data_IF_312459319396
#
_entry.id   IF_312459319396
#
_cell.length_a   1.000
_cell.length_b   1.000
_cell.length_c   1.000
_cell.angle_alpha   90.00
_cell.angle_beta   90.00
_cell.angle_gamma   90.00
#
_symmetry.space_group_name_H-M   'P 1'
#
loop_
_entity.id
_entity.type
_entity.pdbx_description
1 polymer ?
#
# COMPACT_ATOMS: atom_id res chain seq x y z
N UNK A 1 6.55 -19.15 -3.17
CA UNK A 1 6.67 -19.96 -4.67
C UNK A 1 5.63 -20.35 -4.99
N UNK A 2 4.52 -20.02 -4.71
CA UNK A 2 3.15 -21.08 -5.53
C UNK A 2 2.48 -20.19 -6.38
N UNK A 3 2.16 -21.22 -7.67
CA UNK A 3 2.22 -20.78 -8.74
C UNK A 3 0.63 -20.88 -9.12
N UNK A 4 -0.13 -19.97 -9.23
CA UNK A 4 -1.27 -19.83 -10.05
C UNK A 4 -1.30 -21.04 -11.32
N UNK A 5 -2.44 -21.74 -11.92
CA UNK A 5 -2.33 -21.86 -12.93
C UNK A 5 -3.02 -20.91 -14.13
N UNK A 6 -2.83 -20.36 -15.70
CA UNK A 6 -3.32 -19.73 -16.26
C UNK A 6 -3.91 -20.78 -17.23
N UNK A 7 -5.22 -20.66 -17.08
CA UNK A 7 -5.97 -21.31 -18.53
C UNK A 7 -6.01 -20.16 -20.05
N UNK A 8 -5.38 -21.14 -20.46
CA UNK A 8 -5.61 -20.86 -22.33
C UNK A 8 -6.20 -20.82 -22.67
N UNK A 9 -7.41 -20.65 -23.54
CA UNK A 9 -7.96 -21.47 -24.30
C UNK A 9 -7.25 -20.87 -25.69
N UNK A 10 -7.07 -21.27 -26.03
CA UNK A 10 -6.59 -21.85 -27.83
C UNK A 10 -7.92 -21.95 -29.19
N UNK A 11 -8.51 -21.35 -29.80
CA UNK A 11 -9.53 -21.96 -30.75
C UNK A 11 -8.88 -21.85 -31.92
N UNK A 12 -8.58 -23.43 -32.73
CA UNK A 12 -8.39 -24.27 -33.98
C UNK A 12 -8.93 -23.47 -35.08
N UNK A 13 -8.73 -22.64 -35.88
CA UNK A 13 -9.78 -22.49 -37.33
C UNK A 13 -9.33 -23.51 -38.06
N UNK A 14 -9.47 -24.61 -38.94
CA UNK A 14 -9.91 -25.88 -39.69
C UNK A 14 -10.45 -25.21 -40.89
N UNK A 15 -9.69 -24.89 -41.98
CA UNK A 15 -10.23 -24.12 -43.62
C UNK A 15 -9.51 -25.68 -43.96
N UNK A 16 -10.68 -26.14 -45.39
CA UNK A 16 -10.60 -26.84 -46.23
C UNK A 16 -11.71 -26.70 -47.30
N UNK A 17 -11.25 -26.97 -48.66
CA UNK A 17 -12.21 -26.22 -49.78
C UNK A 17 -12.77 -27.36 -50.76
N UNK A 18 -13.66 -27.50 -51.61
CA UNK A 18 -14.01 -28.26 -52.70
C UNK A 18 -13.76 -29.37 -52.81
N UNK A 19 -15.10 -30.34 -54.00
CA UNK A 19 -15.12 -30.12 -54.81
C UNK A 19 -16.64 -30.79 -55.09
N UNK A 20 -17.27 -29.89 -56.24
CA UNK A 20 -18.26 -30.15 -57.37
C UNK A 20 -18.92 -32.29 -57.51
N UNK A 21 -20.48 -32.16 -57.89
CA UNK A 21 -20.81 -31.78 -58.49
C UNK A 21 -22.09 -32.87 -59.31
N UNK A 22 -23.55 -32.12 -59.61
CA UNK A 22 -24.37 -32.50 -60.37
C UNK A 22 -25.76 -33.37 -59.30
N UNK A 23 -27.01 -32.98 -59.44
CA UNK A 23 -28.12 -33.28 -60.12
C UNK A 23 -29.12 -33.36 -59.04
N UNK A 24 -30.22 -33.09 -59.60
CA UNK A 24 -31.70 -32.29 -59.25
C UNK A 24 -32.42 -33.40 -58.31
N UNK A 25 -33.39 -33.25 -56.98
CA UNK A 25 -34.60 -33.80 -57.33
C UNK A 25 -35.23 -33.13 -56.54
N UNK A 26 -36.81 -32.41 -56.48
CA UNK A 26 -37.24 -31.89 -55.88
C UNK A 26 -38.30 -32.29 -55.23
N UNK A 27 -37.94 -32.23 -53.42
CA UNK A 27 -39.17 -33.00 -52.44
C UNK A 27 -39.18 -31.68 -51.53
N UNK A 28 -40.24 -31.30 -51.02
CA UNK A 28 -41.13 -30.97 -50.00
C UNK A 28 -40.51 -31.21 -48.82
N UNK A 29 -40.68 -29.33 -48.28
CA UNK A 29 -41.12 -28.77 -46.86
C UNK A 29 -40.45 -29.63 -45.57
N UNK A 30 -38.90 -28.90 -44.42
CA UNK A 30 -40.07 -28.96 -43.46
C UNK A 30 -39.09 -27.09 -43.23
N UNK A 31 -40.27 -26.11 -42.86
CA UNK A 31 -39.31 -24.88 -42.14
C UNK A 31 -39.29 -25.28 -40.55
N UNK A 32 -38.22 -25.47 -40.49
CA UNK A 32 -37.70 -25.75 -38.35
C UNK A 32 -37.91 -23.79 -37.85
N UNK A 33 -38.81 -23.31 -37.80
CA UNK A 33 -38.70 -22.10 -36.71
C UNK A 33 -37.70 -22.83 -35.86
N UNK A 34 -36.13 -21.88 -36.38
CA UNK A 34 -35.31 -21.85 -34.75
C UNK A 34 -36.06 -20.87 -34.11
N UNK A 35 -36.78 -21.38 -32.73
CA UNK A 35 -37.17 -20.15 -31.94
C UNK A 35 -35.68 -19.55 -31.35
N UNK A 36 -35.38 -18.75 -31.86
CA UNK A 36 -34.63 -17.98 -30.48
C UNK A 36 -35.07 -17.58 -29.20
N UNK A 37 -35.30 -18.85 -28.65
CA UNK A 37 -35.33 -18.32 -27.07
C UNK A 37 -33.61 -17.27 -26.47
N UNK A 38 -34.31 -15.81 -26.84
CA UNK A 38 -33.50 -14.93 -26.02
C UNK A 38 -33.27 -15.54 -24.13
N UNK A 39 -32.33 -16.26 -24.19
CA UNK A 39 -31.76 -16.59 -22.35
C UNK A 39 -31.09 -15.12 -22.08
N UNK A 40 -32.17 -14.58 -21.27
CA UNK A 40 -31.93 -13.63 -20.72
C UNK A 40 -31.06 -13.83 -19.52
N UNK A 41 -29.45 -13.18 -19.49
CA UNK A 41 -29.09 -13.26 -18.53
C UNK A 41 -28.89 -13.93 -17.25
N UNK A 42 -28.64 -14.97 -16.39
CA UNK A 42 -28.68 -14.97 -15.17
C UNK A 42 -28.65 -13.28 -14.14
N UNK A 43 -29.62 -13.18 -13.75
CA UNK A 43 -29.50 -12.23 -12.81
C UNK A 43 -28.26 -12.36 -11.56
N UNK A 44 -27.60 -11.66 -11.76
CA UNK A 44 -26.31 -11.82 -10.54
C UNK A 44 -27.48 -11.43 -9.23
N UNK A 45 -28.14 -12.51 -8.69
CA UNK A 45 -28.12 -12.37 -7.49
C UNK A 45 -26.46 -12.66 -6.78
N UNK A 46 -26.80 -11.17 -6.16
CA UNK A 46 -25.82 -10.79 -5.08
C UNK A 46 -26.07 -11.24 -3.77
N UNK A 47 -25.65 -12.59 -4.19
CA UNK A 47 -25.69 -13.30 -2.58
C UNK A 47 -24.78 -12.40 -1.47
N UNK A 48 -25.48 -11.50 -0.69
CA UNK A 48 -25.18 -10.55 0.48
C UNK A 48 -24.46 -12.04 1.47
N UNK A 49 -23.51 -11.63 1.73
CA UNK A 49 -22.61 -12.17 2.43
C UNK A 49 -22.66 -11.67 3.63
N UNK A 50 -23.10 -12.41 4.84
CA UNK A 50 -23.29 -11.84 6.10
C UNK A 50 -22.05 -11.49 6.98
N UNK A 51 -22.11 -9.69 6.59
CA UNK A 51 -21.38 -9.04 7.26
C UNK A 51 -19.78 -9.13 6.82
N UNK A 52 -19.00 -8.24 7.50
CA UNK A 52 -17.46 -8.66 7.20
C UNK A 52 -16.65 -7.72 7.73
N UNK A 53 -15.22 -7.66 7.72
CA UNK A 53 -14.15 -6.46 8.21
C UNK A 53 -14.38 -5.59 6.91
N UNK A 54 -14.50 -3.97 8.19
CA UNK A 54 -14.12 -3.10 6.75
C UNK A 54 -13.20 -2.08 7.74
N UNK A 55 -12.42 -1.24 7.12
CA UNK A 55 -11.96 -0.19 7.37
C UNK A 55 -12.01 1.00 7.17
N UNK A 56 -12.21 1.98 7.38
CA UNK A 56 -12.61 3.58 7.47
C UNK A 56 -11.84 4.31 7.89
N UNK A 57 -10.96 5.61 7.00
CA UNK A 57 -10.32 6.49 7.59
C UNK A 57 -10.62 7.69 7.04
N UNK A 58 -9.94 8.60 7.51
CA UNK A 58 -9.76 10.34 7.06
C UNK A 58 -8.06 10.19 6.31
N UNK A 59 -8.33 11.42 5.17
CA UNK A 59 -7.00 11.62 4.40
C UNK A 59 -5.92 11.80 5.77
N UNK A 60 -6.18 13.12 6.47
CA UNK A 60 -5.03 13.57 7.18
C UNK A 60 -5.17 12.89 9.17
N UNK A 61 -5.81 12.53 9.66
CA UNK A 61 -6.15 12.25 10.84
C UNK A 61 -7.68 12.16 10.75
N UNK A 62 -8.16 10.93 11.57
CA UNK A 62 -9.85 10.78 12.15
C UNK A 62 -9.94 11.95 13.27
N UNK A 63 -11.19 12.30 12.83
CA UNK A 63 -11.48 13.73 14.20
C UNK A 63 -11.68 12.94 15.26
N UNK A 64 -12.12 13.39 16.37
CA UNK A 64 -11.84 13.20 17.90
C UNK A 64 -13.32 12.55 17.72
N UNK A 65 -13.95 11.61 18.19
CA UNK A 65 -14.98 10.99 19.23
C UNK A 65 -15.67 9.92 17.34
N UNK A 66 -14.46 9.67 16.53
CA UNK A 66 -14.31 9.13 15.56
C UNK A 66 -15.45 7.84 15.61
N UNK A 67 -14.33 7.17 16.30
CA UNK A 67 -15.26 5.45 16.83
C UNK A 67 -16.47 5.54 17.41
N UNK A 68 -17.18 6.63 18.36
CA UNK A 68 -17.82 6.15 19.14
C UNK A 68 -19.09 6.71 17.64
N UNK A 69 -19.16 7.85 16.67
CA UNK A 69 -19.92 7.92 15.54
C UNK A 69 -20.21 7.00 14.46
N UNK A 70 -18.93 6.26 14.41
CA UNK A 70 -18.91 4.90 13.48
C UNK A 70 -19.33 3.31 14.32
N UNK A 71 -19.74 3.42 16.12
CA UNK A 71 -20.40 2.55 16.64
C UNK A 71 -21.76 2.79 16.24
N UNK A 72 -22.15 4.23 16.53
CA UNK A 72 -23.44 4.44 16.31
C UNK A 72 -24.16 3.95 14.79
N UNK A 73 -23.65 3.77 14.21
CA UNK A 73 -24.25 3.35 12.83
C UNK A 73 -24.68 1.70 13.11
N UNK A 74 -25.79 1.75 12.81
CA UNK A 74 -26.69 0.67 12.70
C UNK A 74 -26.05 -0.69 11.74
N UNK A 75 -25.60 -1.77 12.16
CA UNK A 75 -25.34 -2.59 11.87
C UNK A 75 -23.31 -2.79 11.82
N UNK A 76 -22.80 -1.82 12.31
CA UNK A 76 -21.72 -1.80 12.98
C UNK A 76 -20.97 -2.35 14.21
N UNK A 77 -20.22 -3.68 14.16
CA UNK A 77 -19.61 -3.68 15.63
C UNK A 77 -18.67 -3.81 15.80
N UNK A 78 -17.43 -4.15 17.48
CA UNK A 78 -16.15 -4.87 17.19
C UNK A 78 -15.34 -3.47 16.46
N UNK A 79 -15.63 -2.60 17.23
CA UNK A 79 -14.74 -1.18 16.66
C UNK A 79 -13.27 -1.13 17.10
N UNK A 80 -12.22 -1.15 16.37
CA UNK A 80 -10.71 -0.86 17.12
C UNK A 80 -10.19 -0.11 15.98
N UNK A 81 -9.74 1.15 17.09
CA UNK A 81 -8.92 2.13 16.33
C UNK A 81 -7.59 1.69 16.52
N UNK A 82 -6.98 2.67 15.17
CA UNK A 82 -5.52 2.21 15.16
C UNK A 82 -4.81 3.67 14.76
N UNK A 83 -3.93 3.86 15.83
CA UNK A 83 -2.93 5.28 16.00
C UNK A 83 -1.60 4.81 15.33
N UNK A 84 -1.26 5.43 14.28
CA UNK A 84 0.00 5.66 13.84
C UNK A 84 0.64 6.70 14.28
N UNK A 85 2.14 5.69 14.07
CA UNK A 85 3.46 7.08 15.61
C UNK A 85 4.64 5.98 14.58
N UNK A 86 5.54 6.94 14.79
CA UNK A 86 7.33 6.79 14.08
C UNK A 86 8.03 6.79 15.56
N UNK A 87 8.81 5.64 15.90
CA UNK A 87 9.91 5.40 16.41
C UNK A 87 11.55 5.33 15.94
N UNK A 88 12.36 5.41 16.30
CA UNK A 88 13.66 5.11 16.26
C UNK A 88 14.40 4.48 16.96
N UNK A 89 14.28 3.14 16.56
CA UNK A 89 15.63 2.09 17.07
C UNK A 89 16.77 2.08 17.23
N UNK A 90 17.54 2.09 18.47
CA UNK A 90 18.55 2.39 18.68
C UNK A 90 19.59 1.53 18.74
N UNK A 91 19.03 0.23 19.25
CA UNK A 91 19.66 -1.26 19.21
C UNK A 91 18.38 -2.20 19.38
N UNK A 92 18.74 -3.71 18.66
CA UNK A 92 18.23 -4.81 19.00
C UNK A 92 18.97 -5.54 18.93
N UNK A 93 18.72 -6.65 20.10
CA UNK A 93 19.25 -7.58 20.91
C UNK A 93 18.30 -9.06 21.13
N UNK A 94 19.19 -9.87 21.22
CA UNK A 94 18.78 -11.42 21.33
C UNK A 94 17.86 -11.27 22.71
N UNK A 95 17.42 -12.39 22.93
CA UNK A 95 16.88 -12.77 24.39
C UNK A 95 17.98 -12.80 25.60
N UNK A 96 19.22 -13.38 24.73
CA UNK A 96 20.52 -13.15 25.59
C UNK A 96 21.06 -12.11 26.09
N UNK A 97 20.75 -10.77 25.12
CA UNK A 97 21.73 -9.56 25.00
C UNK A 97 22.61 -9.51 23.83
N UNK A 98 23.10 -10.63 23.33
CA UNK A 98 23.74 -10.42 21.95
C UNK A 98 22.72 -9.40 20.99
N UNK A 99 23.37 -8.35 20.86
CA UNK A 99 23.06 -7.03 19.63
C UNK A 99 22.85 -7.59 18.70
N UNK A 100 22.36 -7.33 17.52
CA UNK A 100 21.43 -7.79 16.39
C UNK A 100 21.72 -7.34 15.34
N UNK A 101 21.17 -5.90 15.68
CA UNK A 101 21.33 -4.27 15.26
C UNK A 101 21.52 -3.25 16.51
N UNK A 102 22.57 -2.77 15.90
CA UNK A 102 23.47 -1.52 16.76
C UNK A 102 23.95 -0.49 15.70
N UNK A 103 22.98 0.53 15.29
CA UNK A 103 24.03 1.27 14.47
C UNK A 103 24.81 2.48 15.48
N UNK A 104 25.89 3.02 14.28
CA UNK A 104 26.56 3.68 14.90
C UNK A 104 26.60 5.03 14.63
N UNK A 105 27.12 5.82 15.06
CA UNK A 105 27.56 7.62 15.28
C UNK A 105 26.73 8.12 15.13
N UNK A 106 25.50 7.86 16.00
CA UNK A 106 24.31 8.48 16.18
C UNK A 106 23.17 8.14 15.13
N UNK A 107 23.38 7.31 14.30
CA UNK A 107 22.16 6.93 13.44
C UNK A 107 21.37 5.46 14.06
N UNK A 108 19.93 5.52 13.54
CA UNK A 108 19.24 4.96 14.33
C UNK A 108 17.80 4.30 13.10
N UNK A 109 17.56 3.44 13.22
CA UNK A 109 16.48 2.53 12.56
C UNK A 109 14.85 3.12 12.49
N UNK A 110 14.74 4.24 11.37
CA UNK A 110 13.49 4.76 12.14
C UNK A 110 12.23 3.54 11.49
N UNK A 111 10.92 3.47 12.29
CA UNK A 111 9.86 2.58 12.61
C UNK A 111 8.59 2.92 12.73
N UNK A 112 7.88 2.90 11.32
CA UNK A 112 6.59 2.85 12.10
C UNK A 112 6.19 1.61 12.93
N UNK A 113 5.07 2.48 14.09
CA UNK A 113 4.76 2.03 15.32
C UNK A 113 3.20 2.22 14.97
N UNK A 114 2.08 1.23 15.49
CA UNK A 114 0.58 0.86 15.31
C UNK A 114 0.33 0.46 16.56
N UNK A 115 -0.23 1.80 17.52
CA UNK A 115 -0.93 1.63 18.85
C UNK A 115 -2.18 1.19 18.60
N UNK A 116 -2.39 0.28 19.94
CA UNK A 116 -3.87 0.04 19.46
C UNK A 116 -4.64 -0.89 20.70
N UNK A 117 -5.58 -0.60 20.72
CA UNK A 117 -6.26 -1.22 22.06
C UNK A 117 -6.09 -3.21 21.67
N UNK A 118 -5.19 -3.87 22.08
CA UNK A 118 -5.01 -5.05 22.21
C UNK A 118 -6.27 -6.09 22.30
N UNK A 119 -6.95 -6.00 23.06
CA UNK A 119 -8.49 -6.57 23.47
C UNK A 119 -9.63 -6.30 22.17
N UNK A 120 -9.49 -5.21 22.14
CA UNK A 120 -10.24 -5.15 21.07
C UNK A 120 -9.63 -5.26 19.06
N UNK A 121 -8.14 -4.94 19.21
CA UNK A 121 -7.72 -5.46 17.89
C UNK A 121 -7.52 -6.91 17.86
N UNK A 122 -7.65 -7.64 18.69
CA UNK A 122 -7.12 -8.88 19.16
C UNK A 122 -9.08 -9.72 17.81
N UNK A 123 -9.75 -8.87 18.12
CA UNK A 123 -10.83 -9.85 17.29
C UNK A 123 -10.83 -9.60 15.59
N UNK A 124 -9.76 -8.82 15.10
CA UNK A 124 -9.08 -8.79 13.82
C UNK A 124 -7.80 -9.56 13.31
N UNK A 125 -7.38 -10.21 14.25
CA UNK A 125 -6.42 -10.85 14.25
C UNK A 125 -6.87 -12.23 14.31
N UNK A 126 -6.34 -13.64 12.82
CA UNK A 126 -6.58 -15.06 12.99
C UNK A 126 -5.72 -15.91 14.26
N UNK A 127 -6.04 -16.50 14.69
CA UNK A 127 -5.49 -17.92 15.88
C UNK A 127 -4.32 -17.39 16.46
N UNK A 128 -3.43 -17.85 16.88
CA UNK A 128 -2.47 -17.54 18.52
C UNK A 128 -1.54 -16.10 18.62
N UNK A 129 -2.22 -15.22 17.09
CA UNK A 129 -1.70 -13.73 17.30
C UNK A 129 -3.10 -13.13 18.09
N UNK A 130 -4.02 -13.11 17.98
CA UNK A 130 -4.76 -12.70 18.64
C UNK A 130 -4.72 -12.89 20.16
N UNK A 131 -4.46 -13.73 20.43
CA UNK A 131 -3.79 -14.57 21.96
C UNK A 131 -2.82 -13.55 22.81
N UNK A 132 -1.67 -13.32 21.65
CA UNK A 132 -1.13 -12.58 22.05
C UNK A 132 -1.03 -11.17 21.94
N UNK A 133 -1.89 -10.74 21.26
CA UNK A 133 -2.20 -9.61 20.96
C UNK A 133 -3.61 -9.01 22.37
N UNK A 134 -4.34 -9.72 22.69
CA UNK A 134 -4.86 -9.76 23.81
C UNK A 134 -4.77 -9.38 24.82
N UNK A 135 -3.40 -10.33 25.26
CA UNK A 135 -2.64 -10.23 26.36
C UNK A 135 -1.26 -9.34 26.56
N UNK A 136 -1.16 -8.41 25.08
CA UNK A 136 -0.11 -7.91 25.13
C UNK A 136 0.61 -6.84 26.50
N UNK A 137 1.48 -7.08 27.00
CA UNK A 137 1.89 -6.30 28.12
C UNK A 137 2.38 -5.43 27.69
N UNK A 138 2.66 -3.55 28.78
CA UNK A 138 3.33 -2.74 28.29
C UNK A 138 4.54 -2.42 28.29
N UNK A 139 5.24 -3.19 28.68
CA UNK A 139 6.79 -3.67 28.10
C UNK A 139 7.01 -4.80 26.72
N UNK A 140 5.65 -4.88 25.84
CA UNK A 140 6.37 -5.81 25.16
C UNK A 140 5.48 -5.40 23.93
N UNK A 141 6.17 -5.78 22.60
CA UNK A 141 5.43 -5.28 21.14
C UNK A 141 5.62 -6.99 20.29
N UNK A 142 3.88 -6.43 19.03
CA UNK A 142 4.51 -7.67 18.27
C UNK A 142 5.14 -7.05 16.71
N UNK A 143 5.80 -7.72 16.12
CA UNK A 143 5.96 -7.24 15.30
C UNK A 143 5.52 -8.05 13.69
N UNK A 144 5.27 -7.07 12.90
CA UNK A 144 5.05 -7.72 11.14
C UNK A 144 6.12 -8.77 11.02
N UNK A 145 5.54 -9.72 10.05
CA UNK A 145 6.55 -10.60 9.59
C UNK A 145 7.51 -10.15 8.47
N UNK A 146 7.08 -9.12 8.06
CA UNK A 146 7.74 -8.48 6.97
C UNK A 146 9.64 -7.70 7.81
N UNK A 147 8.91 -6.70 9.14
CA UNK A 147 10.08 -6.48 9.93
C UNK A 147 10.56 -7.39 11.16
N UNK A 148 10.03 -8.24 11.48
CA UNK A 148 10.77 -9.34 11.99
C UNK A 148 12.02 -9.88 11.34
N UNK A 149 11.99 -10.11 9.87
CA UNK A 149 12.83 -10.69 9.05
C UNK A 149 13.89 -9.73 8.51
N UNK A 150 13.49 -8.48 8.56
CA UNK A 150 14.36 -7.47 8.52
C UNK A 150 15.53 -6.70 9.43
N UNK A 151 14.87 -7.07 10.09
CA UNK A 151 15.83 -7.03 12.02
C UNK A 151 15.98 -8.42 12.29
N UNK A 152 15.73 -9.45 11.53
CA UNK A 152 16.48 -10.71 12.14
C UNK A 152 15.91 -10.95 13.69
N UNK A 153 14.35 -10.57 13.77
CA UNK A 153 14.20 -10.44 15.49
C UNK A 153 12.88 -12.10 15.74
N UNK A 154 13.27 -12.24 16.68
CA UNK A 154 12.55 -13.23 17.02
C UNK A 154 11.77 -13.25 18.36
N UNK A 155 10.75 -13.68 18.62
CA UNK A 155 10.39 -14.08 20.03
C UNK A 155 10.76 -14.32 21.33
N UNK A 156 11.19 -12.88 21.93
CA UNK A 156 11.65 -12.94 23.60
C UNK A 156 12.85 -11.99 22.76
N UNK A 157 13.21 -11.65 21.60
CA UNK A 157 14.01 -10.65 21.64
C UNK A 157 13.56 -8.97 21.86
N UNK A 158 14.70 -8.41 22.12
CA UNK A 158 14.36 -6.94 22.77
C UNK A 158 14.83 -5.90 21.52
N UNK A 159 14.15 -4.52 22.03
CA UNK A 159 14.16 -3.47 20.77
C UNK A 159 14.16 -2.52 21.73
N UNK A 160 15.45 -1.57 21.48
CA UNK A 160 15.39 -0.27 22.51
C UNK A 160 14.85 1.03 21.39
N UNK A 161 14.26 2.34 22.18
CA UNK A 161 13.71 3.12 21.24
C UNK A 161 15.14 4.43 21.41
N UNK A 162 14.71 5.58 20.30
CA UNK A 162 16.01 5.75 21.00
C UNK A 162 14.71 7.45 22.21
N UNK A 163 15.08 7.52 23.47
CA UNK A 163 14.10 8.66 24.13
C UNK A 163 12.82 7.55 24.82
N UNK A 164 12.58 6.43 24.24
CA UNK A 164 11.31 5.54 24.71
C UNK A 164 12.30 4.31 25.12
N UNK A 165 11.31 3.27 25.54
CA UNK A 165 11.33 2.13 26.31
C UNK A 165 12.74 1.29 25.44
N UNK A 166 12.74 0.26 26.53
CA UNK A 166 13.04 -1.13 25.90
C UNK A 166 11.85 -2.35 25.90
N UNK A 167 11.51 -3.15 24.75
CA UNK A 167 10.57 -3.79 25.28
C UNK A 167 11.09 -5.20 24.44
N UNK A 168 10.29 -6.25 24.75
CA UNK A 168 10.65 -7.40 24.59
C UNK A 168 9.10 -7.68 23.00
N UNK A 169 9.92 -8.80 22.29
CA UNK A 169 9.14 -9.38 21.30
C UNK A 169 8.34 -9.99 21.93
N UNK A 170 6.77 -10.06 21.99
CA UNK A 170 6.35 -10.73 22.30
C UNK A 170 5.49 -11.91 20.99
N UNK A 171 4.85 -11.45 20.17
CA UNK A 171 4.55 -12.30 18.49
C UNK A 171 5.01 -11.65 17.42
N UNK A 172 5.43 -12.53 16.55
CA UNK A 172 5.34 -12.19 15.60
C UNK A 172 3.62 -12.59 14.70
N UNK A 173 3.19 -11.46 13.80
CA UNK A 173 2.07 -11.42 13.21
C UNK A 173 1.89 -11.26 11.70
N UNK A 174 1.59 -12.12 10.59
CA UNK A 174 1.32 -11.83 9.21
C UNK A 174 1.27 -10.32 9.13
N UNK A 175 1.65 -9.49 8.18
CA UNK A 175 1.54 -8.67 7.92
C UNK A 175 0.18 -8.02 7.46
N UNK A 176 -0.33 -8.59 6.93
CA UNK A 176 -1.75 -8.63 6.31
C UNK A 176 -2.68 -8.05 7.52
N UNK A 177 -2.45 -8.90 8.87
CA UNK A 177 -3.66 -8.71 10.36
C UNK A 177 -2.86 -7.56 10.50
N UNK A 178 -1.61 -6.84 11.14
CA UNK A 178 -1.28 -6.09 11.31
C UNK A 178 -1.00 -4.79 10.58
N UNK A 179 -1.72 -4.41 9.30
CA UNK A 179 -1.26 -2.92 8.37
C UNK A 179 -0.31 -3.07 8.15
N UNK A 180 0.58 -3.50 7.57
CA UNK A 180 2.32 -3.47 7.65
C UNK A 180 2.85 -2.91 8.70
N UNK A 181 2.22 -2.76 9.89
CA UNK A 181 3.05 -2.08 11.10
C UNK A 181 4.56 -2.87 11.22
N UNK A 182 5.14 -2.14 11.63
CA UNK A 182 6.99 -2.39 11.42
C UNK A 182 6.54 -2.84 13.34
N UNK A 183 6.19 -1.89 13.69
CA UNK A 183 5.39 -2.51 15.54
C UNK A 183 4.31 -2.31 16.04
N UNK A 184 4.04 -3.48 16.38
CA UNK A 184 2.46 -2.53 17.19
C UNK A 184 2.75 -2.90 18.59
N UNK A 185 2.03 -1.98 19.12
CA UNK A 185 1.90 -1.68 20.70
C UNK A 185 0.52 -1.89 21.06
N UNK A 186 0.08 -2.14 22.69
CA UNK A 186 -0.63 -1.99 23.16
C UNK A 186 -1.24 -1.04 24.31
N UNK A 187 0.16 -0.83 24.25
CA UNK A 187 0.23 0.19 26.09
C UNK A 187 -0.90 1.59 25.68
N UNK A 188 -1.24 1.68 26.92
CA UNK A 188 -2.14 2.92 27.36
C UNK A 188 -1.21 3.84 27.21
N UNK A 189 -0.05 4.44 26.93
CA UNK A 189 0.59 5.61 26.50
C UNK A 189 1.77 5.42 25.66
N UNK A 190 1.44 4.64 24.29
CA UNK A 190 2.18 5.18 23.12
C UNK A 190 2.88 6.03 23.05
N UNK A 191 2.77 7.18 23.74
CA UNK A 191 3.39 8.45 23.25
C UNK A 191 4.79 8.58 23.59
N UNK A 192 5.27 7.17 24.60
CA UNK A 192 6.44 7.12 25.45
C UNK A 192 7.67 6.57 23.97
N UNK A 193 6.85 6.04 22.58
CA UNK A 193 7.66 5.84 21.64
C UNK A 193 7.96 7.18 20.73
N UNK A 194 6.64 8.56 20.83
CA UNK A 194 6.95 9.12 19.71
C UNK A 194 5.54 9.83 19.78
N UNK A 195 5.21 10.94 18.43
CA UNK A 195 3.82 11.15 18.34
C UNK A 195 3.05 10.13 17.57
N UNK A 196 1.79 10.07 17.96
CA UNK A 196 1.21 9.19 17.67
C UNK A 196 -0.08 10.37 16.57
N UNK A 197 -1.08 9.39 15.84
CA UNK A 197 -2.50 10.17 15.05
C UNK A 197 -3.31 8.98 15.07
N UNK A 198 -4.41 9.76 14.85
CA UNK A 198 -5.45 8.25 14.79
C UNK A 198 -5.86 8.50 13.45
N UNK A 199 -5.54 7.13 12.41
CA UNK A 199 -5.31 7.06 11.31
C UNK A 199 -6.56 6.19 11.09
N UNK A 200 -6.72 5.50 11.35
CA UNK A 200 -8.15 4.74 10.77
C UNK A 200 -8.51 3.56 11.95
N UNK A 201 -10.08 3.27 12.12
CA UNK A 201 -10.48 2.13 12.16
C UNK A 201 -11.03 0.89 11.46
N UNK A 202 -10.60 0.10 12.29
CA UNK A 202 -10.95 -1.72 11.67
C UNK A 202 -12.93 -1.93 12.63
N UNK A 203 -13.26 -2.73 11.54
CA UNK A 203 -14.88 -2.28 12.15
C UNK A 203 -15.26 -3.86 11.78
N UNK A 204 -16.35 -4.69 12.62
CA UNK A 204 -17.09 -5.34 11.33
C UNK A 204 -18.48 -4.54 11.42
N UNK A 205 -18.88 -5.20 10.48
CA UNK A 205 -20.30 -4.79 9.95
C UNK A 205 -21.29 -5.62 9.26
N UNK A 206 -22.71 -5.57 9.61
CA UNK A 206 -23.53 -6.44 8.82
C UNK A 206 -24.48 -5.54 8.53
N UNK A 207 -24.95 -6.03 7.63
CA UNK A 207 -25.80 -5.03 6.65
C UNK A 207 -25.39 -4.34 4.90
N UNK A 208 -26.17 -3.50 4.31
CA UNK A 208 -26.07 -3.20 2.86
C UNK A 208 -24.65 -2.27 3.21
N UNK A 209 -23.41 -2.10 2.31
CA UNK A 209 -22.65 -1.16 2.20
C UNK A 209 -23.04 -0.20 1.92
N UNK A 210 -24.04 0.11 0.65
CA UNK A 210 -24.38 1.96 0.32
C UNK A 210 -25.13 2.40 1.65
N UNK A 211 -25.72 1.90 2.61
CA UNK A 211 -26.21 2.44 3.82
C UNK A 211 -25.14 3.03 4.84
N UNK A 212 -24.05 2.15 4.77
CA UNK A 212 -22.92 2.40 5.72
C UNK A 212 -22.49 3.30 5.47
N UNK A 213 -21.88 3.17 3.94
CA UNK A 213 -21.83 4.57 3.29
C UNK A 213 -22.07 6.00 3.16
N UNK A 214 -23.44 6.03 3.03
CA UNK A 214 -24.50 6.80 3.10
C UNK A 214 -24.30 7.28 5.00
N UNK A 215 -24.27 6.67 5.48
CA UNK A 215 -24.34 6.98 7.40
C UNK A 215 -23.02 7.63 7.94
N UNK A 216 -21.72 6.71 7.11
CA UNK A 216 -20.41 7.29 7.50
C UNK A 216 -20.34 8.53 7.07
N UNK A 217 -21.06 9.21 5.67
CA UNK A 217 -20.69 10.19 4.85
C UNK A 217 -21.11 11.61 5.59
N UNK A 218 -22.17 11.19 6.81
CA UNK A 218 -22.32 12.23 7.58
C UNK A 218 -21.63 12.22 9.61
N UNK A 219 -20.53 11.51 9.39
CA UNK A 219 -19.75 11.64 10.44
C UNK A 219 -18.50 12.96 10.12
N UNK A 220 -18.27 13.53 11.23
CA UNK A 220 -17.64 15.15 11.27
C UNK A 220 -16.30 14.89 10.56
N UNK A 221 -15.39 15.94 9.74
CA UNK A 221 -14.35 15.94 9.71
C UNK A 221 -14.21 16.10 7.54
N UNK A 222 -13.37 15.01 7.21
CA UNK A 222 -12.61 14.53 6.14
C UNK A 222 -13.45 13.61 5.10
N UNK A 223 -14.18 13.19 4.16
CA UNK A 223 -14.75 12.54 4.02
C UNK A 223 -14.19 11.10 4.18
N UNK A 224 -15.07 10.30 4.55
CA UNK A 224 -14.52 8.82 5.53
C UNK A 224 -14.76 8.52 4.02
N UNK A 225 -13.18 7.29 4.05
CA UNK A 225 -13.11 6.23 3.04
C UNK A 225 -13.48 4.73 3.81
N UNK A 226 -14.17 3.86 3.14
CA UNK A 226 -14.67 2.58 3.91
C UNK A 226 -13.59 1.69 2.79
N UNK A 227 -13.68 0.51 3.48
CA UNK A 227 -12.85 -0.37 2.38
C UNK A 227 -13.08 -1.79 2.79
N UNK A 228 -13.89 -2.63 2.31
CA UNK A 228 -14.13 -3.86 2.57
C UNK A 228 -12.77 -4.95 2.97
N UNK A 229 -12.87 -5.56 3.60
CA UNK A 229 -11.40 -6.71 3.73
C UNK A 229 -11.58 -7.45 2.07
N UNK A 230 -9.97 -7.57 1.79
CA UNK A 230 -9.56 -7.65 0.08
C UNK A 230 -9.82 -6.90 -0.94
N UNK A 231 -10.48 -5.72 -0.70
CA UNK A 231 -10.47 -4.71 -1.60
C UNK A 231 -9.23 -3.80 -1.79
N UNK A 232 -8.31 -3.81 -0.85
CA UNK A 232 -6.82 -3.57 -1.11
C UNK A 232 -5.81 -4.43 -0.57
N UNK A 233 -4.91 -3.74 -0.68
CA UNK A 233 -3.89 -4.81 -0.62
C UNK A 233 -3.06 -5.22 0.63
N UNK A 234 -3.35 -4.05 1.55
CA UNK A 234 -3.26 -4.10 2.79
C UNK A 234 -4.24 -3.67 3.52
N UNK A 235 -4.63 -3.84 5.02
CA UNK A 235 -5.52 -3.43 5.30
C UNK A 235 -5.58 -2.07 6.21
N UNK A 236 -4.74 -1.10 5.32
CA UNK A 236 -4.36 -0.23 6.73
C UNK A 236 -5.20 1.80 5.54
N UNK A 237 -5.24 2.37 6.31
CA UNK A 237 -5.00 3.63 5.63
C UNK A 237 -4.00 4.16 4.70
N UNK A 238 -4.47 5.11 3.48
CA UNK A 238 -3.53 4.91 2.80
C UNK A 238 -3.23 3.97 1.67
N UNK A 239 -4.25 3.17 1.21
CA UNK A 239 -4.70 2.27 0.53
C UNK A 239 -4.07 2.20 -1.13
N UNK A 240 -4.06 3.67 -1.79
CA UNK A 240 -3.64 3.99 -2.52
C UNK A 240 -2.08 3.68 -3.06
N UNK A 241 -0.87 3.38 -1.64
CA UNK A 241 0.76 3.80 -1.58
C UNK A 241 0.89 2.18 -1.14
N UNK A 242 2.19 2.09 -1.04
CA UNK A 242 2.77 0.57 -0.24
C UNK A 242 3.11 1.27 0.63
N UNK A 243 3.28 0.61 2.21
CA UNK A 243 3.99 0.87 3.42
C UNK A 243 5.31 1.14 3.45
N UNK A 244 5.78 1.59 4.76
CA UNK A 244 7.00 1.68 5.01
C UNK A 244 8.05 0.86 5.04
N UNK A 245 7.42 -0.51 5.68
CA UNK A 245 7.94 -1.59 5.59
C UNK A 245 8.41 -2.19 4.19
N UNK A 246 7.35 -2.15 3.43
CA UNK A 246 7.37 -2.57 1.95
C UNK A 246 8.30 -2.19 1.02
N UNK A 247 8.28 -0.32 1.44
CA UNK A 247 9.48 0.23 0.71
C UNK A 247 10.92 -0.68 0.87
N UNK A 248 10.87 -0.78 2.23
CA UNK A 248 12.27 -1.73 3.33
C UNK A 248 12.56 -2.65 2.98
N UNK A 249 11.45 -3.39 2.61
CA UNK A 249 12.10 -4.73 1.56
C UNK A 249 12.08 -4.67 0.82
N UNK A 250 11.82 -4.01 0.11
CA UNK A 250 11.81 -3.82 -2.07
C UNK A 250 13.20 -2.89 -2.19
N UNK A 251 13.65 -2.42 -1.23
CA UNK A 251 14.54 -0.54 -1.63
C UNK A 251 15.79 -1.28 -0.11
N UNK A 252 15.55 -1.62 -0.09
CA UNK A 252 16.50 -1.75 1.36
C UNK A 252 16.43 -1.21 2.40
N UNK A 253 16.51 -1.40 3.67
CA UNK A 253 16.46 -0.34 4.45
C UNK A 253 17.76 0.52 5.20
N UNK A 254 17.37 1.72 5.35
CA UNK A 254 18.49 2.68 5.71
C UNK A 254 18.56 2.83 7.32
N UNK A 255 19.36 3.62 7.68
CA UNK A 255 19.57 4.22 9.00
C UNK A 255 19.60 5.75 8.73
N UNK A 256 19.21 6.46 10.13
CA UNK A 256 19.25 7.80 10.11
C UNK A 256 19.70 8.31 10.86
N UNK A 257 20.21 9.99 11.32
CA UNK A 257 20.98 10.55 11.59
C UNK A 257 19.61 12.14 12.03
N UNK A 258 18.87 12.19 13.04
CA UNK A 258 18.05 13.51 13.35
C UNK A 258 19.02 14.58 13.35
N UNK A 259 18.87 15.42 12.22
CA UNK A 259 19.12 16.81 12.24
C UNK A 259 18.58 18.22 11.77
N UNK A 260 18.29 19.28 12.50
CA UNK A 260 17.91 20.49 12.11
C UNK A 260 16.09 20.50 11.85
N UNK A 261 15.55 19.27 12.33
CA UNK A 261 14.20 19.57 11.49
C UNK A 261 14.02 18.10 10.49
N UNK A 262 15.21 17.48 9.92
CA UNK A 262 14.83 16.39 8.73
C UNK A 262 16.11 15.15 9.09
N UNK A 263 16.42 14.69 8.87
CA UNK A 263 17.54 13.72 8.56
C UNK A 263 18.82 13.74 7.81
N UNK A 264 19.75 12.92 8.13
CA UNK A 264 20.69 12.48 7.05
C UNK A 264 20.69 10.94 7.14
N UNK A 265 20.23 10.36 6.37
CA UNK A 265 20.95 9.30 5.33
C UNK A 265 21.94 8.97 5.39
N UNK A 266 21.95 7.48 6.21
CA UNK A 266 23.48 6.60 6.32
C UNK A 266 24.24 6.21 4.77
N UNK A 267 25.05 6.74 4.78
CA UNK A 267 26.17 7.55 3.50
C UNK A 267 26.38 5.94 2.99
N UNK A 268 26.66 4.77 3.53
CA UNK A 268 26.96 3.70 2.55
C UNK A 268 25.90 3.16 2.23
N UNK A 269 24.57 3.18 2.40
CA UNK A 269 23.41 2.65 2.07
C UNK A 269 23.09 3.50 0.20
N UNK A 270 23.52 5.10 0.94
CA UNK A 270 23.27 5.63 -0.24
C UNK A 270 23.98 5.45 -1.80
N UNK A 271 25.68 5.38 -1.26
CA UNK A 271 26.83 4.92 -1.92
C UNK A 271 26.33 3.67 -2.65
N UNK A 272 25.59 2.86 -1.94
CA UNK A 272 25.17 1.58 -2.47
C UNK A 272 24.13 1.69 -3.58
N UNK A 273 22.97 2.03 -2.87
CA UNK A 273 21.40 2.35 -3.74
C UNK A 273 21.16 3.32 -4.36
N UNK A 274 21.93 4.18 -4.40
CA UNK A 274 21.42 6.22 -4.59
C UNK A 274 22.53 6.22 -6.35
N UNK A 275 21.75 5.95 -7.71
CA UNK A 275 22.66 6.19 -8.82
C UNK A 275 22.10 7.49 -9.83
N UNK A 276 22.84 8.02 -10.39
CA UNK A 276 22.65 8.99 -11.45
C UNK A 276 22.42 8.57 -12.36
N UNK A 277 21.60 8.68 -13.51
CA UNK A 277 22.04 8.04 -14.44
C UNK A 277 20.68 9.19 -15.86
N UNK A 278 21.46 8.96 -17.14
CA UNK A 278 20.60 9.53 -18.07
C UNK A 278 19.31 8.99 -18.58
N UNK A 279 18.34 9.36 -19.03
CA UNK A 279 16.92 8.75 -18.74
C UNK A 279 16.04 9.64 -19.80
N UNK A 280 15.98 8.90 -20.95
CA UNK A 280 14.99 9.48 -22.20
C UNK A 280 13.56 10.43 -21.55
N UNK A 281 13.76 11.48 -22.44
CA UNK A 281 12.76 12.55 -21.93
C UNK A 281 12.97 13.12 -20.44
N UNK A 282 13.17 12.81 -19.35
CA UNK A 282 13.94 13.33 -17.90
C UNK A 282 15.24 13.64 -18.27
N UNK A 283 16.07 13.39 -18.62
CA UNK A 283 17.61 14.24 -18.63
C UNK A 283 18.21 12.94 -17.45
N UNK A 284 19.21 14.45 -16.60
CA UNK A 284 19.86 13.66 -15.45
C UNK A 284 19.07 13.29 -14.33
N UNK A 285 18.43 11.84 -13.55
CA UNK A 285 17.96 11.52 -13.18
C UNK A 285 18.55 10.76 -11.65
N UNK A 286 18.77 11.02 -10.07
CA UNK A 286 19.36 10.28 -9.71
C UNK A 286 17.97 9.70 -9.02
N UNK A 287 18.02 8.72 -8.50
CA UNK A 287 17.48 7.57 -7.50
C UNK A 287 17.59 6.29 -7.47
N UNK A 288 17.35 5.41 -6.57
CA UNK A 288 17.56 3.88 -6.03
C UNK A 288 17.94 3.26 -7.71
N UNK A 289 19.10 2.62 -7.59
CA UNK A 289 19.58 1.60 -8.72
C UNK A 289 18.24 1.08 -9.28
N UNK A 290 17.18 0.47 -8.66
CA UNK A 290 16.27 -0.75 -8.76
C UNK A 290 14.92 0.76 -9.71
N UNK A 291 14.53 1.50 -8.82
CA UNK A 291 13.34 2.49 -9.38
C UNK A 291 14.07 3.23 -10.68
N UNK A 292 15.03 3.48 -10.96
CA UNK A 292 16.12 3.95 -12.31
C UNK A 292 15.94 3.07 -13.40
N UNK A 293 15.61 2.12 -13.23
CA UNK A 293 15.23 1.35 -14.42
C UNK A 293 13.61 1.05 -14.89
N UNK A 294 13.08 1.21 -13.66
CA UNK A 294 11.69 0.88 -13.72
C UNK A 294 11.53 2.62 -14.57
N UNK A 295 11.63 3.65 -14.40
CA UNK A 295 11.15 5.35 -14.70
C UNK A 295 12.24 5.27 -16.45
N UNK A 296 13.77 4.20 -16.64
CA UNK A 296 14.02 4.37 -18.09
C UNK A 296 12.70 3.24 -18.73
N UNK A 297 12.25 1.95 -18.57
CA UNK A 297 11.23 1.80 -19.13
C UNK A 297 10.32 2.38 -19.48
N UNK A 298 9.35 3.01 -18.40
CA UNK A 298 8.34 3.68 -18.67
C UNK A 298 8.71 4.98 -20.12
N UNK A 299 9.72 6.02 -19.83
CA UNK A 299 10.38 6.67 -20.68
C UNK A 299 10.17 6.45 -22.01
N UNK A 300 11.20 5.03 -22.26
CA UNK A 300 11.27 4.20 -23.41
C UNK A 300 10.34 3.87 -24.00
N UNK A 301 9.15 3.35 -23.37
CA UNK A 301 7.78 2.55 -24.17
C UNK A 301 7.20 3.93 -24.46
N UNK A 302 7.34 5.27 -23.67
CA UNK A 302 6.31 6.28 -24.02
C UNK A 302 7.08 7.16 -25.50
N UNK A 303 8.20 6.88 -25.23
CA UNK A 303 9.23 7.52 -26.44
C UNK A 303 8.82 6.39 -27.63
N UNK A 304 8.75 5.29 -28.07
CA UNK A 304 8.61 4.21 -28.64
C UNK A 304 6.78 4.47 -29.30
N UNK A 305 5.99 4.93 -28.56
CA UNK A 305 4.92 4.71 -28.58
C UNK A 305 4.84 6.12 -29.69
N UNK A 306 5.84 7.29 -29.33
CA UNK A 306 5.60 8.32 -30.31
C UNK A 306 5.03 9.41 -29.69
N UNK A 307 4.66 9.65 -28.43
CA UNK A 307 4.05 10.09 -26.93
C UNK A 307 5.33 10.96 -25.97
N UNK A 308 6.40 10.92 -26.31
CA UNK A 308 7.47 11.72 -25.98
C UNK A 308 7.56 13.13 -25.46
N UNK A 309 6.41 13.63 -26.42
CA UNK A 309 6.09 14.93 -26.56
C UNK A 309 4.87 15.52 -25.06
N UNK A 310 4.54 14.54 -24.21
CA UNK A 310 3.85 14.79 -23.44
C UNK A 310 4.71 14.71 -21.69
N UNK A 311 5.91 14.59 -22.03
CA UNK A 311 6.93 15.10 -21.09
C UNK A 311 7.63 16.81 -20.94
N UNK A 312 7.55 17.40 -20.15
CA UNK A 312 7.77 18.52 -19.66
C UNK A 312 9.58 18.46 -19.03
N UNK A 313 10.48 18.18 -19.51
CA UNK A 313 11.71 18.01 -18.95
C UNK A 313 11.93 19.20 -17.80
N UNK A 314 11.83 20.11 -17.86
CA UNK A 314 11.78 21.26 -16.75
C UNK A 314 10.60 21.17 -15.83
N UNK A 315 9.68 20.57 -15.71
CA UNK A 315 8.68 20.15 -14.72
C UNK A 315 9.30 18.90 -14.12
N UNK A 316 10.30 17.86 -14.52
CA UNK A 316 10.30 17.53 -13.91
C UNK A 316 11.41 17.62 -12.44
N UNK A 317 10.90 17.37 -11.02
CA UNK A 317 11.30 17.71 -9.83
C UNK A 317 12.17 16.84 -8.86
N UNK A 318 12.67 15.88 -9.59
CA UNK A 318 13.61 15.11 -8.81
C UNK A 318 12.56 13.35 -8.48
N UNK A 319 13.73 12.72 -7.93
CA UNK A 319 13.62 11.38 -6.91
C UNK A 319 14.05 11.12 -5.99
N UNK A 320 15.13 11.10 -5.91
CA UNK A 320 16.06 10.93 -4.52
C UNK A 320 16.02 12.16 -3.88
N UNK A 321 15.48 12.84 -2.56
CA UNK A 321 15.30 13.40 -1.78
C UNK A 321 14.85 13.14 -0.34
N UNK A 322 15.96 12.81 0.30
CA UNK A 322 15.49 12.15 1.95
C UNK A 322 14.89 13.25 2.44
N UNK A 323 13.58 13.07 3.17
CA UNK A 323 13.13 13.72 3.84
C UNK A 323 11.92 13.36 4.80
N UNK A 324 11.35 13.79 5.94
CA UNK A 324 10.57 13.06 6.35
C UNK A 324 9.05 13.75 5.53
N UNK A 325 8.13 13.20 5.63
CA UNK A 325 6.63 13.97 5.25
C UNK A 325 6.71 15.44 5.62
N UNK A 326 5.62 16.09 5.61
CA UNK A 326 5.56 17.52 6.01
C UNK A 326 4.38 17.41 6.91
N UNK A 327 4.76 18.13 8.12
CA UNK A 327 4.27 17.96 9.34
C UNK A 327 3.97 16.46 10.01
N UNK A 328 4.74 15.06 9.39
CA UNK A 328 4.66 13.98 10.02
C UNK A 328 6.16 13.85 10.66
N UNK A 329 6.76 12.35 11.08
CA UNK A 329 7.79 11.81 11.09
C UNK A 329 7.77 10.91 10.06
N UNK A 330 7.23 10.24 9.35
CA UNK A 330 7.09 9.56 8.28
C UNK A 330 7.88 9.74 7.23
N UNK A 331 9.15 8.92 6.94
CA UNK A 331 9.43 8.70 5.98
C UNK A 331 8.82 9.25 4.58
N UNK A 332 9.08 10.05 3.86
CA UNK A 332 9.11 10.19 2.28
C UNK A 332 9.26 9.16 1.10
N UNK A 333 8.35 8.61 0.37
CA UNK A 333 8.74 7.70 -0.06
C UNK A 333 10.57 7.77 -1.26
N UNK A 334 10.45 8.97 -1.27
CA UNK A 334 11.53 9.95 -2.25
C UNK A 334 12.89 9.81 -1.26
N UNK A 335 13.04 9.67 -0.21
CA UNK A 335 13.92 9.18 0.64
C UNK A 335 14.49 7.28 0.24
N UNK A 336 14.07 6.94 -0.15
CA UNK A 336 14.27 5.43 -0.66
C UNK A 336 14.94 5.91 -2.39
N UNK A 337 14.48 7.24 -2.75
CA UNK A 337 14.90 7.30 -4.07
C UNK A 337 13.61 6.10 -5.09
N UNK A 338 12.63 6.10 -4.76
CA UNK A 338 11.54 4.97 -5.03
C UNK A 338 9.97 6.03 -5.63
N UNK A 339 10.12 6.99 -5.26
CA UNK A 339 9.46 8.18 -6.06
C UNK A 339 10.29 9.32 -7.39
N UNK A 340 9.29 10.02 -7.99
CA UNK A 340 9.64 10.61 -9.20
C UNK A 340 8.67 11.67 -9.22
N UNK A 341 8.53 13.32 -9.28
CA UNK A 341 8.13 14.04 -9.79
C UNK A 341 8.20 14.55 -11.20
N UNK A 342 7.02 13.98 -11.97
CA UNK A 342 7.03 13.85 -13.71
C UNK A 342 5.93 15.13 -14.03
N UNK A 343 6.18 16.46 -14.93
CA UNK A 343 5.51 17.15 -14.73
C UNK A 343 4.79 18.03 -13.68
N UNK A 344 5.62 18.30 -12.80
CA UNK A 344 4.50 18.16 -11.46
C UNK A 344 4.78 19.81 -11.47
N UNK A 345 3.26 20.28 -11.04
CA UNK A 345 2.85 21.50 -11.34
C UNK A 345 2.37 22.08 -12.44
N UNK A 346 2.35 21.09 -13.70
CA UNK A 346 1.79 21.47 -14.88
C UNK A 346 0.17 21.51 -14.93
N UNK A 347 -0.18 21.68 -15.52
CA UNK A 347 -2.50 22.38 -15.24
C UNK A 347 -2.46 20.73 -15.88
N UNK A 348 -3.80 20.35 -14.87
CA UNK A 348 -4.66 18.91 -15.38
C UNK A 348 -4.53 19.04 -16.84
N UNK A 349 -4.98 20.04 -17.37
CA UNK A 349 -5.59 20.28 -18.93
C UNK A 349 -4.53 21.17 -19.99
N UNK A 350 -3.43 20.40 -19.30
CA UNK A 350 -2.07 20.93 -20.37
C UNK A 350 -1.66 19.64 -21.17
N UNK A 351 -0.76 20.67 -22.04
CA UNK A 351 -0.52 19.51 -22.90
C UNK A 351 1.03 18.57 -22.40
N UNK A 352 1.10 19.04 -21.37
CA UNK A 352 2.13 18.63 -20.34
C UNK A 352 1.09 18.00 -18.86
N UNK A 353 -0.51 17.88 -19.26
CA UNK A 353 -0.87 17.04 -17.89
C UNK A 353 -0.43 16.06 -17.09
N UNK A 354 0.37 15.70 -15.95
CA UNK A 354 0.48 14.94 -15.68
C UNK A 354 -0.56 13.93 -15.20
N UNK A 355 -1.66 14.03 -15.85
CA UNK A 355 -3.08 13.00 -15.44
C UNK A 355 -3.31 12.41 -17.38
N UNK A 356 -1.94 12.79 -17.86
CA UNK A 356 -1.92 12.41 -19.36
C UNK A 356 -2.11 10.75 -19.71
N UNK A 357 -2.74 10.55 -20.37
CA UNK A 357 -3.38 8.81 -19.93
C UNK A 357 -2.15 8.22 -20.56
N UNK A 358 -1.52 8.47 -21.45
CA UNK A 358 -0.08 7.68 -22.49
C UNK A 358 0.89 7.79 -21.41
N UNK A 359 0.85 8.95 -20.30
CA UNK A 359 2.06 9.24 -19.49
C UNK A 359 1.48 7.72 -18.73
N UNK A 360 0.20 7.85 -17.87
CA UNK A 360 -0.27 6.56 -16.77
C UNK A 360 0.10 5.65 -17.27
N UNK A 361 -0.20 5.20 -18.42
CA UNK A 361 -0.32 3.66 -18.89
C UNK A 361 1.11 3.61 -18.53
N UNK A 362 2.30 4.33 -19.46
CA UNK A 362 3.41 3.66 -19.62
C UNK A 362 4.34 3.27 -18.49
N UNK A 363 3.68 4.97 -17.10
CA UNK A 363 4.18 4.70 -15.53
C UNK A 363 3.60 3.16 -15.07
N UNK A 364 2.31 3.10 -15.17
CA UNK A 364 1.45 1.67 -14.50
C UNK A 364 2.22 0.42 -14.85
N UNK A 365 2.46 0.53 -16.27
CA UNK A 365 2.66 -0.61 -16.91
C UNK A 365 4.76 -0.89 -16.38
N UNK A 366 5.23 -0.20 -15.92
CA UNK A 366 6.40 -0.20 -14.82
C UNK A 366 6.33 -0.18 -13.91
N UNK A 367 5.22 -0.56 -12.93
CA UNK A 367 5.06 -1.25 -11.93
C UNK A 367 4.79 0.33 -10.44
N UNK A 368 4.60 1.82 -11.02
CA UNK A 368 4.02 2.80 -10.87
C UNK A 368 2.68 2.90 -10.52
N UNK A 369 2.16 3.72 -9.35
CA UNK A 369 1.14 4.49 -9.12
C UNK A 369 1.19 5.84 -9.52
N UNK A 370 0.13 6.83 -9.73
CA UNK A 370 0.14 7.93 -9.53
C UNK A 370 -0.88 8.76 -8.50
N UNK A 371 0.20 9.50 -8.08
CA UNK A 371 -0.78 10.29 -6.78
C UNK A 371 -2.25 11.19 -7.21
N UNK A 372 -2.48 10.90 -8.71
CA UNK A 372 -3.63 12.12 -9.15
C UNK A 372 -5.10 10.73 -8.74
N UNK A 373 -4.97 9.51 -8.36
CA UNK A 373 -6.22 8.63 -8.34
C UNK A 373 -6.09 8.83 -6.39
N UNK A 374 -5.33 9.34 -5.97
CA UNK A 374 -5.23 9.26 -4.41
C UNK A 374 -6.81 10.15 -4.33
N UNK A 375 -6.98 9.72 -2.41
CA UNK A 375 -7.81 10.15 -1.72
C UNK A 375 -7.38 11.43 -1.40
N UNK A 376 -5.96 11.91 -1.48
CA UNK A 376 -5.25 13.26 -1.15
C UNK A 376 -4.61 13.44 -2.33
N UNK A 377 -4.96 14.37 -3.27
CA UNK A 377 -4.06 13.88 -4.83
C UNK A 377 -3.32 14.75 -4.34
N UNK A 378 -1.89 13.99 -5.31
CA UNK A 378 -0.85 14.61 -5.37
C UNK A 378 -0.41 14.37 -7.54
N UNK A 379 -1.03 15.45 -8.11
CA UNK A 379 -0.65 15.13 -9.47
C UNK A 379 0.40 15.44 -10.04
N UNK A 380 1.42 14.49 -10.57
CA UNK A 380 2.76 14.54 -11.16
C UNK A 380 3.69 14.05 -9.85
N UNK A 381 3.13 13.47 -8.78
CA UNK A 381 3.71 12.57 -8.23
C UNK A 381 3.58 11.11 -8.32
N UNK A 382 4.75 10.32 -8.82
CA UNK A 382 4.44 8.76 -8.98
C UNK A 382 5.63 8.00 -8.32
N UNK A 383 4.74 6.88 -7.61
CA UNK A 383 6.14 5.71 -6.97
C UNK A 383 5.80 4.60 -7.29
N UNK A 384 6.46 4.04 -6.84
CA UNK A 384 6.89 2.23 -6.68
C UNK A 384 5.36 1.74 -6.21
N UNK A 385 4.53 0.59 -6.70
CA UNK A 385 3.31 0.21 -6.05
C UNK A 385 3.29 -1.26 -6.16
N UNK A 386 4.20 -1.79 -6.92
CA UNK A 386 3.62 -3.08 -7.72
C UNK A 386 3.28 -3.11 -8.60
N UNK A 387 2.76 -3.90 -10.14
CA UNK A 387 2.05 -3.93 -11.09
C UNK A 387 2.38 -5.72 -12.00
#
# INVERSE_FOLDING_TARGET
MRRFPLLVVLALVAASCSSDDTSTEETTTTVVQSTTTTTAAPATTTTEVPGGWFLAWQPTELVGGFTDELSAISGVSRVSMVRVGEAQITTTARSDGTPVDQPDGGYVIPVEVHAVDGSAHSEFVPGPGAEVLAGLADDEVILGSTSARLRRLEVGDTISFLGGPTVTVAGVIDDDYVGDAEVVTARPDPEVFGRFLDKYAVFWFDGERSALEQAAATIPGEAVTIRAWGEVLVFRHGDSVRSQVAFKDRFGEFTIRLQGGGFEQEPAWRSENIVTETIPLLGSVTCHRDFVEMLRGAMEDLEAAGNGGVIKRSAYQGCWNPRFIAGRLALSHHSFGAAADINFFEPLDGPFSPINPDLLVALYNAGMTSGHVWVNPDPGHFEWFDG
#
